data_IF_617372671429
#
_entry.id   IF_617372671429
#
_cell.length_a   1.000
_cell.length_b   1.000
_cell.length_c   1.000
_cell.angle_alpha   90.00
_cell.angle_beta   90.00
_cell.angle_gamma   90.00
#
_symmetry.space_group_name_H-M   'P 1'
#
loop_
_entity.id
_entity.type
_entity.pdbx_description
1 polymer ?
#
# COMPACT_ATOMS: atom_id res chain seq x y z
N UNK A 1 9.93 -0.62 -21.88
CA UNK A 1 8.52 0.54 -21.44
C UNK A 1 9.37 1.42 -20.73
N UNK A 2 8.97 3.14 -20.39
CA UNK A 2 9.94 3.55 -19.83
C UNK A 2 9.13 3.28 -18.28
N UNK A 3 10.19 3.42 -17.25
CA UNK A 3 9.99 3.04 -15.84
C UNK A 3 9.09 4.74 -15.73
N UNK A 4 8.10 4.35 -14.89
CA UNK A 4 7.26 5.79 -14.07
C UNK A 4 8.76 5.73 -12.93
N UNK A 5 8.30 7.69 -12.95
CA UNK A 5 9.12 8.26 -12.44
C UNK A 5 8.98 8.04 -11.03
N UNK A 6 9.97 7.74 -10.19
CA UNK A 6 10.24 7.94 -8.38
C UNK A 6 9.26 8.82 -7.84
N UNK A 7 8.19 8.61 -6.65
CA UNK A 7 7.36 9.51 -6.10
C UNK A 7 7.29 9.28 -4.64
N UNK A 8 7.25 10.22 -3.79
CA UNK A 8 6.69 9.80 -2.39
C UNK A 8 5.94 9.36 -1.99
N UNK A 9 5.16 8.72 -1.33
CA UNK A 9 4.16 8.06 -1.32
C UNK A 9 3.68 8.28 0.46
N UNK A 10 4.97 8.46 1.56
CA UNK A 10 4.69 8.69 2.56
C UNK A 10 5.83 9.13 3.55
N UNK A 11 5.46 10.13 4.33
CA UNK A 11 6.90 11.14 4.51
C UNK A 11 6.85 10.92 6.30
N UNK A 12 7.43 11.26 7.32
CA UNK A 12 8.01 11.56 8.45
C UNK A 12 8.70 12.57 8.44
N UNK A 13 8.96 14.04 8.45
CA UNK A 13 10.07 14.38 8.69
C UNK A 13 9.64 15.87 9.26
N UNK A 14 11.17 16.18 9.51
CA UNK A 14 11.04 17.69 11.09
C UNK A 14 11.37 18.74 10.16
N UNK A 15 10.93 19.88 9.80
CA UNK A 15 11.92 20.84 9.21
C UNK A 15 12.58 21.78 9.51
N UNK A 16 12.98 21.52 11.09
CA UNK A 16 13.90 21.71 12.13
C UNK A 16 15.32 21.14 11.48
N UNK A 17 15.39 20.00 10.93
CA UNK A 17 16.06 19.05 10.86
C UNK A 17 16.79 18.49 12.41
N UNK A 18 16.40 18.00 13.49
CA UNK A 18 16.85 17.72 15.05
C UNK A 18 16.90 16.35 14.69
N UNK A 19 15.53 15.62 13.96
CA UNK A 19 15.62 14.30 14.17
C UNK A 19 16.00 13.67 13.07
N UNK A 20 16.06 12.09 12.50
CA UNK A 20 16.34 11.55 11.31
C UNK A 20 14.60 11.47 10.64
N UNK A 21 15.01 11.60 9.81
CA UNK A 21 13.62 12.02 8.26
C UNK A 21 13.12 10.73 7.52
N UNK A 22 12.27 9.82 7.98
CA UNK A 22 11.27 9.11 7.00
C UNK A 22 11.12 9.29 5.80
N UNK A 23 11.36 8.66 4.66
CA UNK A 23 10.38 8.50 3.02
C UNK A 23 10.08 6.82 2.68
N UNK A 24 8.91 7.07 2.66
CA UNK A 24 8.88 5.70 1.25
C UNK A 24 8.72 6.56 -0.16
N UNK A 25 9.53 6.10 -1.06
CA UNK A 25 9.53 6.08 -2.96
C UNK A 25 9.13 4.94 -3.25
N UNK A 26 8.01 5.36 -3.97
CA UNK A 26 7.82 4.09 -5.12
C UNK A 26 8.59 4.49 -6.07
N UNK A 27 9.35 3.39 -6.33
CA UNK A 27 10.08 3.46 -7.90
C UNK A 27 9.47 2.01 -9.04
N UNK A 28 8.10 1.93 -9.57
CA UNK A 28 7.74 1.44 -10.49
C UNK A 28 6.96 0.40 -9.16
N UNK A 29 7.22 -1.00 -9.41
CA UNK A 29 6.12 -1.40 -8.11
C UNK A 29 6.68 -1.86 -7.00
N UNK A 30 7.48 -1.14 -6.44
CA UNK A 30 8.57 -1.18 -5.60
C UNK A 30 8.61 -0.22 -4.87
N UNK A 31 8.54 -0.24 -3.42
CA UNK A 31 8.59 0.51 -2.40
C UNK A 31 9.78 0.72 -1.94
N UNK A 32 10.92 2.02 -2.14
CA UNK A 32 12.13 2.28 -1.50
C UNK A 32 12.21 3.05 0.00
N UNK A 33 12.94 2.55 1.08
CA UNK A 33 12.67 3.38 2.34
C UNK A 33 13.93 4.19 1.84
N UNK A 34 13.97 5.53 2.44
CA UNK A 34 15.07 6.49 2.52
C UNK A 34 14.90 7.14 4.09
N UNK A 35 15.93 6.83 4.83
CA UNK A 35 15.80 7.72 6.38
C UNK A 35 17.04 8.40 5.79
N UNK A 36 17.22 10.20 6.39
CA UNK A 36 17.61 11.45 6.42
C UNK A 36 18.34 10.93 7.61
N UNK A 37 19.32 11.12 7.75
CA UNK A 37 20.04 11.53 9.30
C UNK A 37 19.76 13.08 9.74
N UNK A 38 19.65 12.81 11.21
CA UNK A 38 19.50 14.53 11.70
C UNK A 38 20.63 15.16 10.56
N UNK A 39 20.33 16.62 10.99
CA UNK A 39 21.30 17.04 10.33
C UNK A 39 21.90 17.20 8.82
N UNK A 40 21.73 16.01 8.35
CA UNK A 40 22.22 16.01 7.16
C UNK A 40 21.87 16.73 6.04
N UNK A 41 20.55 17.40 5.95
CA UNK A 41 19.79 18.07 5.28
C UNK A 41 20.02 19.90 6.22
N UNK A 42 19.38 21.03 5.58
CA UNK A 42 19.25 21.98 6.41
C UNK A 42 17.98 22.29 5.86
N UNK A 43 17.32 23.26 6.51
CA UNK A 43 15.47 23.35 6.92
C UNK A 43 15.29 23.97 5.10
N UNK A 44 15.57 24.38 4.66
CA UNK A 44 15.45 24.78 2.72
C UNK A 44 15.30 23.39 2.18
N UNK A 45 16.46 22.60 2.20
CA UNK A 45 16.30 21.45 1.82
C UNK A 45 15.47 20.58 2.05
N UNK A 46 15.13 20.75 3.38
CA UNK A 46 14.05 19.73 3.98
C UNK A 46 12.24 20.25 3.46
N UNK A 47 12.12 21.65 3.29
CA UNK A 47 11.18 22.18 2.95
C UNK A 47 10.88 21.72 1.87
N UNK A 48 11.76 21.45 0.78
CA UNK A 48 11.85 21.25 -0.89
C UNK A 48 11.28 19.57 -1.14
N UNK A 49 12.31 19.26 -0.22
CA UNK A 49 12.48 17.97 -0.32
C UNK A 49 10.84 17.04 -1.08
N UNK A 50 9.75 17.14 -0.39
CA UNK A 50 8.11 16.60 -1.03
C UNK A 50 8.31 16.83 -2.57
N UNK A 51 8.82 17.91 -3.23
CA UNK A 51 8.79 18.15 -4.60
C UNK A 51 10.09 18.14 -5.37
N UNK A 52 11.46 17.72 -4.87
CA UNK A 52 12.50 18.01 -5.70
C UNK A 52 13.29 16.94 -4.94
N UNK A 53 12.89 15.74 -4.56
CA UNK A 53 13.74 15.28 -3.76
C UNK A 53 15.24 14.35 -4.73
N UNK A 54 14.63 14.00 -5.89
CA UNK A 54 15.61 13.88 -6.69
C UNK A 54 16.85 14.29 -7.01
N UNK A 55 16.86 15.93 -6.86
CA UNK A 55 17.70 16.76 -6.95
C UNK A 55 18.75 17.26 -5.54
N UNK A 56 17.30 17.20 -4.52
CA UNK A 56 18.16 16.59 -2.88
C UNK A 56 18.64 15.61 -2.87
N UNK A 57 18.89 14.60 -2.90
CA UNK A 57 18.96 13.25 -2.56
C UNK A 57 20.07 13.00 -3.27
N UNK A 58 21.43 12.23 -2.87
CA UNK A 58 22.41 11.90 -3.90
C UNK A 58 21.39 10.70 -4.89
N UNK A 59 22.37 10.71 -5.96
CA UNK A 59 21.70 9.85 -6.70
C UNK A 59 21.23 8.36 -6.43
N UNK A 60 20.16 7.97 -6.25
CA UNK A 60 19.80 6.58 -5.86
C UNK A 60 19.73 5.60 -6.77
N UNK A 61 19.89 4.78 -6.99
CA UNK A 61 19.77 3.58 -8.64
C UNK A 61 18.12 2.55 -8.04
N UNK A 62 17.25 3.64 -8.32
CA UNK A 62 15.79 3.17 -8.15
C UNK A 62 15.62 2.19 -9.04
N UNK A 63 16.03 2.47 -10.11
CA UNK A 63 15.84 1.16 -10.94
C UNK A 63 16.03 -0.46 -10.45
N UNK A 64 17.30 -0.21 -9.58
CA UNK A 64 17.81 -1.72 -9.39
C UNK A 64 17.25 -2.24 -7.97
N UNK A 65 17.10 -3.89 -8.08
CA UNK A 65 16.38 -4.31 -6.82
C UNK A 65 17.07 -4.74 -6.02
N UNK A 66 18.76 -4.65 -5.93
CA UNK A 66 19.32 -5.23 -5.02
C UNK A 66 19.87 -4.00 -3.65
N UNK A 67 18.66 -3.37 -3.53
CA UNK A 67 18.20 -2.54 -1.96
C UNK A 67 17.32 -2.22 -1.75
N UNK A 68 16.54 -1.67 -0.52
CA UNK A 68 15.17 -1.53 -0.35
C UNK A 68 15.36 -0.38 0.65
N UNK A 69 16.16 -0.23 1.90
CA UNK A 69 16.43 0.76 2.76
C UNK A 69 17.73 1.89 2.21
N UNK A 70 17.67 3.12 2.32
CA UNK A 70 19.07 3.80 1.76
C UNK A 70 19.56 4.44 3.38
N UNK A 71 20.15 5.22 3.53
CA UNK A 71 20.46 5.98 4.98
C UNK A 71 21.40 6.43 4.46
N UNK A 72 20.77 8.17 4.18
CA UNK A 72 21.39 8.94 4.16
C UNK A 72 22.04 10.04 4.77
N UNK A 73 23.46 10.36 4.59
CA UNK A 73 23.86 11.15 5.63
C UNK A 73 24.77 12.33 5.05
N UNK A 74 25.56 12.83 5.80
CA UNK A 74 26.48 13.94 5.36
C UNK A 74 27.92 13.67 6.00
N UNK A 75 28.89 13.80 4.96
CA UNK A 75 29.97 13.39 5.29
C UNK A 75 30.61 15.15 5.79
N UNK A 76 31.24 14.83 7.20
CA UNK A 76 31.59 16.06 7.85
C UNK A 76 33.00 16.64 7.19
N UNK A 77 33.60 15.66 6.80
CA UNK A 77 34.93 16.59 5.89
C UNK A 77 34.09 17.12 4.37
N UNK A 78 34.27 16.58 3.73
CA UNK A 78 33.32 16.53 2.39
C UNK A 78 32.27 18.09 1.97
N UNK A 79 31.43 17.93 3.27
CA UNK A 79 30.09 18.33 3.52
C UNK A 79 29.14 17.79 2.69
N UNK A 80 29.54 16.74 1.97
CA UNK A 80 28.48 16.15 0.49
C UNK A 80 27.69 15.01 1.52
N UNK A 81 26.63 14.85 0.48
CA UNK A 81 25.61 14.14 1.08
C UNK A 81 26.42 12.94 0.65
N UNK A 82 26.37 11.27 1.45
CA UNK A 82 26.25 10.21 1.19
C UNK A 82 25.16 9.10 1.60
N UNK A 83 24.80 8.45 0.35
CA UNK A 83 24.29 7.31 0.22
C UNK A 83 24.52 5.35 0.83
N UNK A 84 24.51 5.23 1.72
CA UNK A 84 24.55 3.69 2.37
C UNK A 84 23.38 2.94 2.10
N UNK A 85 23.30 2.21 0.75
CA UNK A 85 22.40 1.06 0.13
C UNK A 85 22.03 -0.18 0.82
N UNK A 86 21.16 -0.24 1.78
CA UNK A 86 21.13 -1.94 1.98
C UNK A 86 20.13 -2.70 1.20
N UNK A 87 20.04 -4.17 1.98
CA UNK A 87 18.88 -5.22 1.48
C UNK A 87 18.78 -5.66 2.92
N UNK A 88 16.91 -5.45 3.13
CA UNK A 88 16.90 -6.38 4.00
C UNK A 88 15.48 -7.05 3.67
N UNK A 89 15.15 -8.38 4.16
CA UNK A 89 14.11 -9.01 3.89
C UNK A 89 13.21 -8.06 4.76
N UNK A 90 11.88 -8.00 4.37
CA UNK A 90 10.47 -6.97 4.94
C UNK A 90 9.64 -7.71 5.59
N UNK A 91 9.22 -7.88 6.75
CA UNK A 91 8.76 -8.46 7.13
C UNK A 91 6.80 -8.10 6.19
N UNK A 92 6.44 -9.52 5.90
CA UNK A 92 5.16 -9.87 4.92
C UNK A 92 3.88 -10.34 5.39
N UNK A 93 3.38 -11.02 4.23
CA UNK A 93 1.76 -11.59 4.78
C UNK A 93 2.84 -13.19 4.79
N UNK A 94 2.79 -13.52 5.64
CA UNK A 94 2.67 -15.24 5.63
C UNK A 94 1.94 -16.12 5.53
N UNK A 95 0.70 -15.89 6.21
CA UNK A 95 -0.64 -16.52 6.26
C UNK A 95 -1.47 -16.14 5.28
N UNK A 96 -1.50 -16.22 4.35
CA UNK A 96 -2.24 -15.88 2.63
C UNK A 96 -3.33 -16.50 2.93
N UNK A 97 -4.05 -15.71 2.99
CA UNK A 97 -5.71 -15.89 2.93
C UNK A 97 -7.17 -16.31 1.90
N UNK A 98 -6.08 -16.09 0.88
CA UNK A 98 -6.78 -16.16 -0.22
C UNK A 98 -5.65 -16.25 -1.49
N UNK A 99 -5.83 -17.17 -2.37
CA UNK A 99 -4.86 -17.61 -3.09
C UNK A 99 -4.47 -16.42 -4.41
N UNK A 100 -5.59 -15.52 -5.02
CA UNK A 100 -5.18 -14.74 -5.71
C UNK A 100 -5.13 -13.00 -4.95
N UNK A 101 -3.56 -12.89 -5.23
CA UNK A 101 -2.98 -11.65 -4.65
C UNK A 101 -3.11 -10.21 -5.77
N UNK A 102 -3.70 -9.39 -5.03
CA UNK A 102 -3.91 -8.08 -5.84
C UNK A 102 -2.74 -6.99 -5.57
N UNK A 103 -2.43 -6.21 -6.69
CA UNK A 103 -1.55 -5.23 -6.40
C UNK A 103 -2.61 -4.10 -5.56
N UNK A 104 -1.98 -3.32 -4.61
CA UNK A 104 -2.68 -2.06 -4.00
C UNK A 104 -2.72 -1.13 -5.03
N UNK A 105 -1.64 -0.89 -6.06
CA UNK A 105 -1.20 0.21 -6.96
C UNK A 105 -2.21 -0.35 -8.04
N UNK A 106 -2.42 -1.15 -8.46
CA UNK A 106 -3.77 -2.24 -9.37
C UNK A 106 -5.34 -1.65 -9.38
N UNK A 107 -5.77 -1.12 -7.87
CA UNK A 107 -6.56 -0.65 -7.30
C UNK A 107 -7.18 0.35 -7.57
N UNK A 108 -8.45 0.65 -8.22
CA UNK A 108 -8.88 1.69 -9.13
C UNK A 108 -10.17 2.09 -7.80
N UNK A 109 -10.14 3.37 -7.04
CA UNK A 109 -11.21 3.59 -6.18
C UNK A 109 -12.48 4.19 -6.41
N UNK A 110 -13.49 2.89 -6.67
CA UNK A 110 -14.89 3.16 -7.45
C UNK A 110 -15.82 4.23 -6.14
N UNK A 111 -15.72 4.13 -4.77
CA UNK A 111 -16.68 4.47 -3.59
C UNK A 111 -16.28 4.83 -2.39
N UNK A 112 -16.23 5.58 -1.59
CA UNK A 112 -16.04 5.90 -0.53
C UNK A 112 -17.66 4.54 0.47
N UNK A 113 -17.57 4.07 1.23
CA UNK A 113 -18.65 3.38 2.17
C UNK A 113 -18.72 3.78 3.03
N UNK A 114 -18.33 3.78 4.26
CA UNK A 114 -17.81 4.33 5.48
C UNK A 114 -16.15 5.18 5.34
N UNK A 115 -15.97 5.94 6.62
CA UNK A 115 -14.43 6.61 6.88
C UNK A 115 -13.44 5.46 6.60
N UNK A 116 -13.60 4.20 7.16
CA UNK A 116 -12.70 3.35 7.06
C UNK A 116 -12.75 2.64 6.43
N UNK A 117 -14.15 1.78 5.30
CA UNK A 117 -14.53 1.33 4.02
C UNK A 117 -14.61 2.16 2.57
N UNK A 118 -13.87 1.16 1.50
CA UNK A 118 -13.90 1.91 0.27
C UNK A 118 -13.88 0.45 -0.56
N UNK A 119 -15.44 0.95 -1.63
CA UNK A 119 -14.89 0.09 -2.97
C UNK A 119 -14.04 0.53 -3.86
N UNK A 120 -13.25 -0.90 -4.31
CA UNK A 120 -12.68 -0.64 -5.78
C UNK A 120 -12.61 -1.62 -6.64
N UNK A 121 -12.37 -1.45 -7.70
CA UNK A 121 -12.40 -2.53 -8.97
C UNK A 121 -10.53 -2.11 -8.93
N UNK A 122 -9.97 -3.52 -9.52
CA UNK A 122 -8.77 -4.11 -9.69
C UNK A 122 -8.80 -4.24 -11.68
N UNK A 123 -7.97 -3.39 -11.56
CA UNK A 123 -7.77 -3.74 -13.19
C UNK A 123 -6.91 -4.47 -14.01
N UNK A 124 -5.77 -5.16 -12.51
CA UNK A 124 -4.67 -5.49 -12.73
C UNK A 124 -4.61 -7.57 -14.14
N UNK A 125 -3.93 -7.63 -14.70
CA UNK A 125 -4.16 -8.46 -15.65
C UNK A 125 -4.33 -10.06 -14.88
N UNK A 126 -4.26 -10.19 -13.62
CA UNK A 126 -4.54 -10.91 -13.08
C UNK A 126 -5.69 -11.52 -12.02
N UNK A 127 -6.96 -10.49 -12.53
CA UNK A 127 -8.31 -9.91 -12.63
C UNK A 127 -9.00 -10.72 -13.63
N UNK A 128 -8.34 -9.97 -15.03
CA UNK A 128 -9.38 -10.54 -16.52
C UNK A 128 -8.83 -11.92 -16.84
N UNK A 129 -8.13 -12.64 -16.10
CA UNK A 129 -7.46 -14.40 -16.44
C UNK A 129 -8.62 -14.72 -15.77
N UNK A 130 -9.62 -14.82 -15.11
CA UNK A 130 -11.03 -15.64 -15.17
C UNK A 130 -11.15 -15.32 -13.48
N UNK A 131 -12.75 -15.49 -13.67
CA UNK A 131 -13.46 -15.74 -11.87
C UNK A 131 -14.64 -16.08 -12.10
N UNK A 132 -15.23 -16.15 -13.21
CA UNK A 132 -16.84 -16.32 -14.04
C UNK A 132 -17.29 -17.81 -13.17
N UNK A 133 -16.67 -18.95 -12.14
CA UNK A 133 -17.09 -19.56 -11.40
C UNK A 133 -17.14 -19.30 -10.06
N UNK A 134 -15.92 -18.19 -9.36
CA UNK A 134 -16.00 -18.50 -8.09
C UNK A 134 -17.34 -17.10 -7.74
N UNK A 135 -17.54 -16.67 -8.39
CA UNK A 135 -18.74 -15.03 -8.24
C UNK A 135 -20.18 -16.36 -8.51
N UNK A 136 -20.29 -16.99 -9.27
CA UNK A 136 -21.81 -18.06 -9.27
C UNK A 136 -21.78 -19.07 -8.10
N UNK A 137 -20.37 -19.41 -7.96
CA UNK A 137 -20.51 -20.23 -6.46
C UNK A 137 -21.14 -19.59 -4.93
N UNK A 138 -20.26 -18.10 -5.24
CA UNK A 138 -20.73 -17.39 -3.85
C UNK A 138 -22.69 -17.14 -3.97
N UNK A 139 -23.04 -16.69 -5.62
CA UNK A 139 -24.15 -16.50 -5.52
C UNK A 139 -25.21 -17.55 -5.26
N UNK A 140 -25.09 -18.78 -5.56
CA UNK A 140 -25.46 -19.81 -5.40
C UNK A 140 -25.83 -20.04 -3.99
N UNK A 141 -24.43 -19.94 -3.66
CA UNK A 141 -24.54 -20.10 -1.48
C UNK A 141 -24.97 -18.89 -1.03
N UNK A 142 -24.87 -18.00 -1.28
CA UNK A 142 -25.96 -16.98 -1.25
C UNK A 142 -27.47 -16.95 -1.13
N UNK A 143 -27.97 -17.96 -2.49
CA UNK A 143 -29.35 -17.93 -2.33
C UNK A 143 -30.18 -19.01 -1.45
N UNK A 144 -29.08 -20.44 -1.80
CA UNK A 144 -29.40 -20.81 -0.76
C UNK A 144 -29.55 -20.55 1.18
N UNK A 145 -28.69 -20.08 1.55
CA UNK A 145 -28.57 -19.30 3.13
C UNK A 145 -30.15 -18.33 2.80
N UNK A 146 -30.65 -17.98 1.84
CA UNK A 146 -31.74 -16.69 1.54
C UNK A 146 -32.60 -17.97 1.93
N UNK A 147 -33.16 -18.36 1.06
CA UNK A 147 -34.34 -19.83 1.25
C UNK A 147 -34.19 -20.42 2.46
N UNK A 148 -33.54 -20.66 3.38
CA UNK A 148 -33.38 -21.43 4.37
C UNK A 148 -34.06 -20.73 5.62
N UNK A 149 -33.71 -19.35 5.57
CA UNK A 149 -34.05 -18.32 6.05
C UNK A 149 -35.79 -18.14 6.12
N UNK A 150 -35.68 -18.25 5.01
CA UNK A 150 -37.51 -18.28 4.72
C UNK A 150 -37.76 -19.08 5.16
N UNK A 151 -37.61 -20.67 5.07
CA UNK A 151 -38.31 -22.01 5.40
C UNK A 151 -38.59 -22.07 7.42
N UNK A 152 -37.17 -21.50 7.59
CA UNK A 152 -37.31 -21.73 9.78
C UNK A 152 -38.17 -20.66 9.95
N UNK A 153 -38.67 -19.23 8.81
CA UNK A 153 -40.03 -18.01 9.63
C UNK A 153 -41.24 -18.53 9.25
N UNK A 154 -41.40 -19.61 8.24
CA UNK A 154 -42.98 -19.89 8.05
C UNK A 154 -43.34 -20.99 9.62
N UNK A 155 -43.21 -21.51 10.16
CA UNK A 155 -43.42 -22.13 11.61
C UNK A 155 -44.82 -21.45 12.11
N UNK A 156 -45.19 -20.41 12.13
CA UNK A 156 -46.09 -19.55 13.12
C UNK A 156 -47.31 -20.44 12.74
N UNK A 157 -47.39 -21.46 13.40
CA UNK A 157 -48.74 -22.25 13.61
C UNK A 157 -49.64 -21.77 14.37
N UNK A 158 -51.10 -21.02 13.89
CA UNK A 158 -52.30 -21.12 15.30
C UNK A 158 -52.06 -20.80 16.54
N UNK A 159 -52.47 -19.66 17.03
CA UNK A 159 -52.86 -19.93 19.01
C UNK A 159 -54.07 -20.08 18.66
N UNK A 160 -55.16 -20.64 19.22
CA UNK A 160 -56.63 -20.87 19.18
C UNK A 160 -56.76 -19.81 20.10
N UNK A 161 -57.63 -19.64 19.69
CA UNK A 161 -58.66 -18.12 20.62
C UNK A 161 -59.67 -18.99 21.59
N UNK A 162 -59.41 -19.08 22.37
CA UNK A 162 -60.42 -20.30 23.30
C UNK A 162 -61.56 -18.96 24.21
N UNK A 163 -62.67 -18.99 24.37
CA UNK A 163 -63.98 -18.26 24.67
C UNK A 163 -63.89 -18.73 26.07
#
# INVERSE_FOLDING_TARGET
MAMAAPRIISMEFSTAGRDDCYFRILTGHSVRYVTVQARALDAHSLIDMPLNFQDILPALPYGENHWNPAYISRNAATGKLEAALQKIDLPGVETVWHQKKISFLDLERTRQLTLLAQECTATGPDILAGDSQSEKSLESGMASLRDKLSEETGGGGGFDAVE
#
